data_IF_998494841994
#
_entry.id   IF_998494841994
#
_cell.length_a   1.000
_cell.length_b   1.000
_cell.length_c   1.000
_cell.angle_alpha   90.00
_cell.angle_beta   90.00
_cell.angle_gamma   90.00
#
_symmetry.space_group_name_H-M   'P 1'
#
loop_
_entity.id
_entity.type
_entity.pdbx_description
1 polymer ?
#
# COMPACT_ATOMS: atom_id res chain seq x y z
N UNK A 1 9.63 1.73 -19.91
CA UNK A 1 8.80 2.55 -18.85
C UNK A 1 7.99 2.37 -17.60
N UNK A 2 8.25 3.30 -16.61
CA UNK A 2 8.04 2.76 -15.60
C UNK A 2 6.72 4.31 -15.10
N UNK A 3 5.82 3.68 -14.21
CA UNK A 3 4.70 5.03 -13.45
C UNK A 3 4.83 4.72 -11.86
N UNK A 4 4.11 5.64 -11.15
CA UNK A 4 4.74 5.60 -9.98
C UNK A 4 3.36 6.01 -9.34
N UNK A 5 2.63 5.32 -8.01
CA UNK A 5 1.55 5.45 -7.84
C UNK A 5 1.51 5.50 -6.17
N UNK A 6 1.37 6.91 -5.09
CA UNK A 6 1.23 6.69 -3.88
C UNK A 6 -0.19 6.96 -3.62
N UNK A 7 -0.23 6.54 -2.28
CA UNK A 7 -1.36 6.64 -1.35
C UNK A 7 -0.83 6.93 0.15
N UNK A 8 -0.94 7.85 -0.08
CA UNK A 8 -0.18 8.34 1.63
C UNK A 8 -1.44 9.02 2.99
N UNK A 9 -1.10 8.62 3.85
CA UNK A 9 -2.01 8.53 5.28
C UNK A 9 -2.93 7.27 5.27
N UNK A 10 -2.00 6.14 5.06
CA UNK A 10 -3.01 5.05 4.93
C UNK A 10 -2.90 4.75 6.58
N UNK A 11 -4.09 4.61 7.68
CA UNK A 11 -4.38 3.74 8.49
C UNK A 11 -4.12 2.80 8.98
N UNK A 12 -2.93 2.56 8.70
CA UNK A 12 -2.17 1.11 9.05
C UNK A 12 -0.78 1.03 9.32
N UNK A 13 -0.54 -0.42 10.41
CA UNK A 13 0.64 -0.23 10.40
C UNK A 13 2.16 -0.70 9.43
N UNK A 14 3.07 0.25 9.45
CA UNK A 14 4.02 -0.26 8.09
C UNK A 14 4.50 -1.71 8.14
N UNK A 15 4.38 -2.36 9.07
CA UNK A 15 4.67 -4.12 9.29
C UNK A 15 3.28 -4.63 8.45
N UNK A 16 2.50 -4.50 8.81
CA UNK A 16 1.22 -5.01 8.11
C UNK A 16 0.92 -4.73 6.57
N UNK A 17 1.36 -3.84 5.89
CA UNK A 17 1.36 -3.03 5.02
C UNK A 17 2.41 -4.09 3.73
N UNK A 18 3.94 -3.96 4.74
CA UNK A 18 4.97 -4.53 4.21
C UNK A 18 4.99 -6.21 4.00
N UNK A 19 4.31 -6.62 4.63
CA UNK A 19 3.85 -8.11 4.78
C UNK A 19 3.25 -8.34 3.23
N UNK A 20 1.83 -7.42 2.90
CA UNK A 20 1.30 -7.55 1.82
C UNK A 20 2.46 -7.62 1.06
N UNK A 21 2.80 -6.09 0.94
CA UNK A 21 3.33 -5.96 -0.39
C UNK A 21 4.29 -7.05 -0.97
N UNK A 22 4.81 -7.58 0.29
CA UNK A 22 6.12 -8.68 -0.47
C UNK A 22 5.19 -9.84 -1.47
N UNK A 23 3.73 -10.03 -1.26
CA UNK A 23 3.11 -11.08 -1.75
C UNK A 23 2.93 -10.43 -3.07
N UNK A 24 2.78 -9.02 -3.40
CA UNK A 24 2.26 -8.61 -4.77
C UNK A 24 3.64 -7.94 -5.80
N UNK A 25 4.61 -8.23 -5.15
CA UNK A 25 5.62 -7.39 -5.38
C UNK A 25 6.35 -8.57 -6.86
N UNK A 26 7.15 -8.52 -7.83
CA UNK A 26 7.40 -9.04 -8.90
C UNK A 26 6.56 -9.23 -9.58
N UNK A 27 5.23 -9.59 -9.84
CA UNK A 27 4.22 -10.28 -10.34
C UNK A 27 2.96 -9.37 -11.17
N UNK A 28 2.64 -10.27 -12.24
CA UNK A 28 1.93 -8.97 -13.39
C UNK A 28 0.76 -8.64 -12.68
N UNK A 29 0.70 -7.23 -13.34
CA UNK A 29 -0.26 -6.57 -12.69
C UNK A 29 -1.78 -7.08 -12.37
N UNK A 30 -2.14 -7.65 -13.29
CA UNK A 30 -3.55 -8.71 -13.31
C UNK A 30 -3.86 -9.40 -12.42
N UNK A 31 -2.63 -10.33 -11.76
CA UNK A 31 -2.13 -11.35 -11.25
C UNK A 31 -2.49 -10.57 -9.50
N UNK A 32 -1.14 -9.80 -9.59
CA UNK A 32 -1.32 -8.97 -7.82
C UNK A 32 -2.84 -7.95 -7.78
N UNK A 33 -2.76 -7.85 -8.60
CA UNK A 33 -4.63 -7.34 -8.49
C UNK A 33 -5.62 -8.38 -8.03
N UNK A 34 -5.83 -9.35 -8.21
CA UNK A 34 -6.64 -10.23 -8.53
C UNK A 34 -6.21 -11.16 -6.69
N UNK A 35 -4.72 -10.86 -6.72
CA UNK A 35 -4.36 -11.49 -5.46
C UNK A 35 -5.38 -10.28 -3.71
N UNK A 36 -4.91 -9.31 -4.54
CA UNK A 36 -5.49 -7.84 -3.56
C UNK A 36 -6.59 -7.87 -3.43
N UNK A 37 -7.96 -8.14 -4.35
CA UNK A 37 -9.16 -7.88 -4.36
C UNK A 37 -9.60 -9.63 -3.26
N UNK A 38 -9.21 -10.58 -3.57
CA UNK A 38 -9.75 -12.13 -3.03
C UNK A 38 -9.29 -12.05 -1.54
N UNK A 39 -8.06 -11.13 -1.32
CA UNK A 39 -7.64 -11.29 0.36
C UNK A 39 -8.38 -10.54 1.18
N UNK A 40 -8.72 -11.27 2.45
CA UNK A 40 -9.32 -10.73 3.27
C UNK A 40 -8.23 -9.21 4.20
N UNK A 41 -7.29 -9.03 3.90
CA UNK A 41 -6.61 -8.17 4.89
C UNK A 41 -6.36 -6.70 4.42
N UNK A 42 -6.95 -6.03 5.24
CA UNK A 42 -7.00 -4.26 5.39
C UNK A 42 -6.06 -4.02 4.46
N UNK A 43 -4.55 -4.23 4.29
CA UNK A 43 -3.70 -3.66 3.88
C UNK A 43 -3.98 -4.38 1.98
N UNK A 44 -4.61 -5.55 2.06
CA UNK A 44 -5.06 -5.61 0.45
C UNK A 44 -5.86 -4.69 -0.24
N UNK A 45 -6.99 -4.25 0.35
CA UNK A 45 -7.95 -3.21 -0.17
C UNK A 45 -7.27 -2.13 -0.80
N UNK A 46 -5.96 -1.60 0.30
CA UNK A 46 -5.69 -0.28 0.30
C UNK A 46 -4.88 -0.78 -1.13
N UNK A 47 -3.95 -1.89 -0.48
CA UNK A 47 -3.11 -1.83 -1.83
C UNK A 47 -3.87 -2.10 -3.23
N UNK A 48 -5.41 -2.54 -3.38
CA UNK A 48 -5.69 -2.58 -4.92
C UNK A 48 -6.10 -1.34 -5.51
N UNK A 49 -6.44 -0.34 -4.56
CA UNK A 49 -6.41 1.13 -4.88
C UNK A 49 -5.31 1.86 -5.29
N UNK A 50 -4.15 1.68 -4.73
CA UNK A 50 -3.12 2.17 -5.23
C UNK A 50 -3.12 1.77 -6.43
N UNK A 51 -2.87 0.20 -6.60
CA UNK A 51 -2.92 -0.78 -7.87
C UNK A 51 -3.29 0.22 -8.80
N UNK A 52 -5.15 0.50 -9.11
CA UNK A 52 -5.86 1.15 -10.00
C UNK A 52 -5.44 2.00 -10.25
N UNK A 53 -4.85 2.95 -9.11
CA UNK A 53 -4.30 4.53 -9.33
C UNK A 53 -3.09 4.48 -10.26
N UNK A 54 -2.54 3.03 -10.86
CA UNK A 54 -1.26 3.34 -10.86
C UNK A 54 -1.12 3.06 -12.56
N UNK A 55 -2.29 1.46 -12.76
CA UNK A 55 -2.99 1.20 -14.02
C UNK A 55 -3.12 2.42 -14.87
N UNK A 56 -3.98 3.17 -14.04
CA UNK A 56 -4.64 4.63 -14.51
C UNK A 56 -3.34 5.96 -15.64
N UNK A 57 -2.16 5.70 -14.50
CA UNK A 57 -1.57 6.47 -14.92
C UNK A 57 -0.68 5.45 -15.91
N UNK A 58 -0.07 4.43 -16.16
CA UNK A 58 -0.01 3.68 -17.40
C UNK A 58 -0.76 4.18 -18.89
N UNK A 59 -1.90 3.89 -17.87
CA UNK A 59 -2.65 3.86 -19.76
C UNK A 59 -2.31 5.23 -19.95
N UNK A 60 -2.59 6.77 -19.15
CA UNK A 60 -2.49 7.59 -19.59
C UNK A 60 -0.82 8.06 -19.83
N UNK A 61 0.05 7.48 -20.05
CA UNK A 61 1.13 7.36 -20.36
C UNK A 61 1.46 6.44 -21.52
N UNK A 62 0.87 5.94 -22.38
CA UNK A 62 0.82 4.71 -23.44
C UNK A 62 1.83 4.27 -23.06
N UNK A 63 1.78 3.17 -21.90
CA UNK A 63 1.96 1.94 -21.84
C UNK A 63 1.86 0.75 -21.69
N UNK A 64 2.64 -0.35 -22.18
CA UNK A 64 1.55 -1.74 -22.69
C UNK A 64 1.13 -2.10 -21.82
N UNK A 65 -0.49 -2.06 -21.04
CA UNK A 65 -1.01 -2.59 -20.13
C UNK A 65 -1.09 -4.17 -20.29
N UNK A 66 -0.82 -4.91 -21.43
CA UNK A 66 -0.75 -6.59 -21.33
C UNK A 66 0.60 -7.04 -20.50
N UNK A 67 1.44 -6.01 -20.84
CA UNK A 67 2.44 -6.51 -20.17
C UNK A 67 3.32 -5.87 -18.99
N UNK A 68 2.11 -5.22 -17.90
CA UNK A 68 2.60 -4.24 -16.83
C UNK A 68 2.84 -5.36 -16.04
N UNK A 69 3.73 -5.34 -14.92
CA UNK A 69 4.06 -6.03 -13.71
C UNK A 69 4.62 -4.76 -12.61
N UNK A 70 4.09 -5.49 -11.36
CA UNK A 70 4.92 -5.05 -10.30
C UNK A 70 5.79 -4.52 -10.08
N UNK A 71 6.89 -3.54 -10.69
CA UNK A 71 8.20 -4.22 -9.84
C UNK A 71 8.70 -3.98 -8.78
N UNK A 72 8.02 -2.53 -7.91
CA UNK A 72 7.75 -2.39 -6.21
C UNK A 72 6.65 -1.83 -5.85
N UNK A 73 6.71 -2.78 -4.64
CA UNK A 73 5.52 -2.56 -3.83
C UNK A 73 5.92 -2.25 -2.09
N UNK A 74 6.01 -1.07 -1.72
CA UNK A 74 6.56 -0.82 -0.46
C UNK A 74 5.60 0.45 0.52
N UNK A 75 5.86 -0.08 1.34
CA UNK A 75 4.81 0.27 2.82
C UNK A 75 5.84 1.26 3.70
N UNK A 76 6.02 2.58 3.20
CA UNK A 76 6.71 3.76 4.42
C UNK A 76 6.09 3.74 5.44
N UNK A 77 7.05 4.05 6.31
CA UNK A 77 5.88 4.72 7.99
C UNK A 77 5.64 6.33 7.34
N UNK A 78 4.42 6.55 7.91
CA UNK A 78 3.88 8.02 8.10
C UNK A 78 3.90 8.10 9.32
N UNK A 79 3.43 9.95 9.75
CA UNK A 79 3.26 10.40 10.78
C UNK A 79 2.35 9.46 11.80
N UNK A 80 2.65 9.57 12.89
CA UNK A 80 2.22 8.71 13.85
C UNK A 80 0.88 9.66 14.75
N UNK A 81 -0.46 9.27 14.55
CA UNK A 81 -1.36 9.71 15.52
C UNK A 81 -1.13 9.53 17.36
N UNK A 82 -1.06 10.38 18.34
CA UNK A 82 -0.70 10.17 19.67
C UNK A 82 -2.00 10.31 20.15
N UNK A 83 -2.54 9.50 21.11
CA UNK A 83 -3.16 9.73 21.94
C UNK A 83 -2.78 8.92 23.20
N UNK A 84 -3.58 9.74 24.38
CA UNK A 84 -3.67 9.21 25.39
C UNK A 84 -4.98 8.32 26.00
N UNK A 85 -4.36 7.41 27.03
CA UNK A 85 -5.56 6.46 27.78
C UNK A 85 -5.54 6.52 28.86
N UNK A 86 -6.13 6.86 29.65
CA UNK A 86 -6.63 6.72 31.29
C UNK A 86 -6.26 5.47 31.79
N UNK A 87 -5.10 5.44 33.01
CA UNK A 87 -4.74 4.17 33.57
C UNK A 87 -4.69 4.40 34.81
N UNK A 88 -4.87 3.74 35.70
CA UNK A 88 -4.99 3.33 37.32
C UNK A 88 -4.16 4.08 37.69
N UNK A 89 -4.41 4.69 38.69
CA UNK A 89 -3.93 5.44 39.75
C UNK A 89 -3.77 6.97 39.06
N UNK A 90 -4.22 7.18 38.12
CA UNK A 90 -4.00 8.83 37.30
C UNK A 90 -3.43 8.74 36.38
N UNK A 91 -2.73 7.68 36.16
CA UNK A 91 -1.90 7.66 35.15
C UNK A 91 -2.14 7.66 33.92
N UNK A 92 -1.74 8.42 32.76
CA UNK A 92 -2.54 8.26 31.13
C UNK A 92 -1.24 7.39 30.75
N UNK A 93 -1.78 6.27 29.79
CA UNK A 93 -1.05 5.64 28.71
C UNK A 93 -1.47 6.09 27.65
N UNK A 94 0.31 5.77 26.91
CA UNK A 94 0.41 6.71 25.27
C UNK A 94 -0.41 5.52 24.38
N UNK A 95 -1.55 5.53 23.44
CA UNK A 95 -1.97 5.20 22.17
C UNK A 95 -1.42 5.54 20.94
N UNK A 96 -0.47 4.60 20.46
CA UNK A 96 0.11 5.48 18.76
C UNK A 96 -0.55 4.63 18.00
N UNK A 97 -1.27 5.16 16.84
CA UNK A 97 -2.11 5.03 15.86
C UNK A 97 -1.00 5.48 14.36
N UNK A 98 -0.27 4.33 14.39
CA UNK A 98 0.40 3.99 12.70
C UNK A 98 -0.26 4.36 11.40
N UNK A 99 0.37 5.02 10.86
CA UNK A 99 0.21 5.26 9.58
C UNK A 99 0.94 4.83 8.14
N UNK A 100 1.04 4.58 7.16
CA UNK A 100 1.41 4.55 6.34
C UNK A 100 1.40 4.80 4.67
N UNK A 101 2.51 5.39 4.43
CA UNK A 101 2.33 6.10 2.48
C UNK A 101 3.19 4.29 1.62
N UNK A 102 1.78 4.02 1.29
CA UNK A 102 1.99 3.18 0.34
C UNK A 102 2.34 3.60 -1.21
N UNK A 103 3.42 2.86 -1.84
CA UNK A 103 4.48 3.05 -3.38
C UNK A 103 4.12 2.05 -4.08
N UNK A 104 3.70 1.98 -4.98
CA UNK A 104 3.18 0.93 -6.05
C UNK A 104 4.29 1.59 -7.83
N UNK A 105 5.27 0.96 -7.84
CA UNK A 105 5.92 1.10 -9.10
C UNK A 105 5.41 -0.21 -10.30
N UNK A 106 5.17 0.21 -11.19
CA UNK A 106 4.85 -0.40 -12.58
C UNK A 106 5.72 -0.36 -13.66
N UNK A 107 5.93 -1.32 -13.76
CA UNK A 107 7.00 -1.18 -15.61
C UNK A 107 6.29 -2.20 -16.86
N UNK A 108 6.60 -1.88 -17.72
CA UNK A 108 5.87 -2.51 -18.55
C UNK A 108 7.32 -3.35 -19.44
N UNK A 109 8.50 -3.51 -19.10
CA UNK A 109 9.69 -3.98 -19.91
C UNK A 109 10.03 -5.41 -19.28
#
# INVERSE_FOLDING_TARGET
MEVRAVTRYVRIAPSKGMDFSRVIQGKPYAEALAIAEISPRKAAKLFAKTLKCAKAAAAESGMNEASLMVKTAVADPGPMLKRFRPKARGMAGRIRKRMSHFTVVLTDD
#
